data_IF_902238739593
#
_entry.id   IF_902238739593
#
_cell.length_a   1.000
_cell.length_b   1.000
_cell.length_c   1.000
_cell.angle_alpha   90.00
_cell.angle_beta   90.00
_cell.angle_gamma   90.00
#
_symmetry.space_group_name_H-M   'P 1'
#
loop_
_entity.id
_entity.type
_entity.pdbx_description
1 polymer ?
#
# COMPACT_ATOMS: atom_id res chain seq x y z
N UNK A 1 81.07 -8.37 1.64
CA UNK A 1 80.03 -7.17 1.86
C UNK A 1 78.78 -7.97 1.94
N UNK A 2 78.51 -8.25 3.38
CA UNK A 2 77.42 -9.17 3.52
C UNK A 2 76.33 -8.58 3.93
N UNK A 3 75.28 -9.51 3.03
CA UNK A 3 74.16 -9.03 2.84
C UNK A 3 72.92 -9.32 4.12
N UNK A 4 73.11 -8.40 5.02
CA UNK A 4 72.27 -8.96 6.42
C UNK A 4 70.88 -9.02 5.91
N UNK A 5 70.52 -10.20 5.70
CA UNK A 5 68.66 -10.27 5.34
C UNK A 5 68.25 -9.40 6.51
N UNK A 6 66.86 -8.42 6.36
CA UNK A 6 66.04 -8.06 7.21
C UNK A 6 64.95 -9.49 7.57
N UNK A 7 64.81 -9.40 9.02
CA UNK A 7 63.68 -10.51 9.26
C UNK A 7 62.33 -9.83 8.59
N UNK A 8 61.78 -10.88 7.68
CA UNK A 8 60.31 -10.48 7.21
C UNK A 8 59.77 -10.64 8.74
N UNK A 9 58.95 -8.92 8.47
CA UNK A 9 57.76 -8.97 9.57
C UNK A 9 56.36 -9.62 9.55
N UNK A 10 56.89 -10.21 10.52
CA UNK A 10 55.72 -11.77 10.60
C UNK A 10 54.15 -10.94 11.57
N UNK A 11 53.60 -11.15 10.36
CA UNK A 11 52.15 -10.30 10.47
C UNK A 11 51.34 -11.39 11.97
N UNK A 12 50.54 -10.76 12.84
CA UNK A 12 50.09 -11.75 14.06
C UNK A 12 49.25 -12.09 13.30
N UNK A 13 49.56 -13.55 13.32
CA UNK A 13 48.21 -14.82 12.86
C UNK A 13 46.83 -14.63 13.73
N UNK A 14 45.84 -13.65 13.37
CA UNK A 14 44.55 -13.73 13.57
C UNK A 14 43.99 -14.85 14.78
N UNK A 15 43.81 -15.20 15.72
CA UNK A 15 42.89 -15.81 16.83
C UNK A 15 41.80 -16.36 15.69
N UNK A 16 41.63 -17.81 15.60
CA UNK A 16 40.71 -18.26 15.05
C UNK A 16 39.12 -17.96 15.45
N UNK A 17 39.24 -17.79 16.73
CA UNK A 17 37.96 -17.06 17.56
C UNK A 17 37.46 -15.71 17.02
N UNK A 18 38.68 -14.30 16.77
CA UNK A 18 38.29 -13.55 15.94
C UNK A 18 37.78 -13.56 14.88
N UNK A 19 38.19 -14.80 13.75
CA UNK A 19 38.27 -14.79 12.54
C UNK A 19 36.79 -15.14 12.11
N UNK A 20 36.04 -15.83 13.23
CA UNK A 20 34.65 -16.38 13.11
C UNK A 20 33.86 -15.27 13.60
N UNK A 21 34.35 -14.92 14.47
CA UNK A 21 33.63 -13.59 15.07
C UNK A 21 33.39 -12.34 14.18
N UNK A 22 35.14 -12.16 13.50
CA UNK A 22 34.71 -11.16 12.05
C UNK A 22 33.43 -11.84 10.75
N UNK A 23 33.59 -12.98 10.50
CA UNK A 23 32.83 -13.55 9.50
C UNK A 23 30.91 -13.43 9.71
N UNK A 24 30.59 -13.52 11.24
CA UNK A 24 29.17 -13.92 11.38
C UNK A 24 29.10 -12.02 11.24
N UNK A 25 30.15 -10.93 11.74
CA UNK A 25 29.57 -9.73 11.85
C UNK A 25 29.97 -9.37 10.48
N UNK A 26 30.35 -9.63 9.60
CA UNK A 26 30.67 -9.07 8.31
C UNK A 26 28.93 -9.86 7.44
N UNK A 27 28.75 -11.19 7.44
CA UNK A 27 27.60 -11.51 7.11
C UNK A 27 26.36 -10.51 7.64
N UNK A 28 25.78 -9.83 8.75
CA UNK A 28 24.84 -9.13 9.55
C UNK A 28 25.11 -8.16 9.08
N UNK A 29 26.02 -7.62 8.46
CA UNK A 29 26.62 -5.96 8.43
C UNK A 29 25.21 -5.74 7.24
N UNK A 30 25.08 -6.20 6.17
CA UNK A 30 24.08 -5.87 5.32
C UNK A 30 22.47 -5.92 6.12
N UNK A 31 22.59 -6.98 6.71
CA UNK A 31 21.01 -6.59 7.47
C UNK A 31 20.91 -5.43 8.81
N UNK A 32 22.32 -5.11 8.96
CA UNK A 32 21.85 -3.95 10.20
C UNK A 32 21.88 -2.79 9.27
N UNK A 33 22.59 -2.08 8.09
CA UNK A 33 22.50 -1.46 7.09
C UNK A 33 21.20 -0.94 6.57
N UNK A 34 20.71 -2.64 6.28
CA UNK A 34 18.94 -2.17 5.56
C UNK A 34 17.81 -1.70 6.90
N UNK A 35 18.33 -2.43 7.96
CA UNK A 35 17.48 -2.07 9.71
C UNK A 35 17.79 -0.32 9.97
N UNK A 36 18.94 -0.07 10.14
CA UNK A 36 18.96 1.55 10.11
C UNK A 36 18.73 2.26 8.96
N UNK A 37 18.89 1.81 7.50
CA UNK A 37 18.43 2.69 6.52
C UNK A 37 16.28 3.17 6.65
N UNK A 38 15.89 1.42 7.28
CA UNK A 38 14.70 1.97 7.94
C UNK A 38 14.46 2.71 8.38
N UNK A 39 15.03 2.46 9.87
CA UNK A 39 14.76 3.61 10.85
C UNK A 39 15.05 5.02 10.41
N UNK A 40 16.01 4.99 9.05
CA UNK A 40 16.13 6.88 9.34
C UNK A 40 14.80 7.35 8.41
N UNK A 41 14.67 6.56 7.45
CA UNK A 41 13.80 6.83 6.39
C UNK A 41 12.06 6.67 6.78
N UNK A 42 11.94 5.92 8.06
CA UNK A 42 10.64 5.69 8.64
C UNK A 42 10.06 7.49 9.00
N UNK A 43 10.68 8.24 10.05
CA UNK A 43 10.43 9.44 10.25
C UNK A 43 10.59 10.62 9.19
N UNK A 44 11.00 10.17 8.30
CA UNK A 44 10.67 11.38 7.22
C UNK A 44 9.50 10.71 6.25
N UNK A 45 8.90 9.63 6.37
CA UNK A 45 7.57 9.20 5.47
C UNK A 45 8.11 9.20 4.20
N UNK A 46 9.36 8.55 4.00
CA UNK A 46 9.72 8.38 2.68
C UNK A 46 9.19 7.42 2.04
N UNK A 47 8.18 7.16 1.19
CA UNK A 47 7.05 6.21 0.88
C UNK A 47 6.04 6.79 0.23
N UNK A 48 5.23 6.00 -0.33
CA UNK A 48 3.76 6.53 -0.66
C UNK A 48 3.08 5.65 0.32
N UNK A 49 2.08 6.31 0.99
CA UNK A 49 0.84 5.39 1.54
C UNK A 49 0.11 4.92 0.55
N UNK A 50 -0.41 4.26 0.75
CA UNK A 50 -1.33 2.87 -0.19
C UNK A 50 -2.15 2.52 0.63
N UNK A 51 -2.73 3.33 1.71
CA UNK A 51 -3.92 2.93 2.60
C UNK A 51 -5.09 3.28 1.90
N UNK A 52 -5.89 2.16 1.50
CA UNK A 52 -7.08 1.96 0.82
C UNK A 52 -8.13 3.53 1.12
N UNK A 53 -8.38 3.70 2.14
CA UNK A 53 -9.25 4.72 2.51
C UNK A 53 -8.60 6.14 3.39
N UNK A 54 -8.26 7.20 3.01
CA UNK A 54 -8.34 8.37 3.85
C UNK A 54 -9.04 9.06 4.02
N UNK A 55 -8.96 10.37 5.37
CA UNK A 55 -10.06 10.94 5.56
C UNK A 55 -10.29 11.97 4.27
N UNK A 56 -11.33 12.33 4.20
CA UNK A 56 -11.39 13.75 2.91
C UNK A 56 -11.13 15.02 3.43
N UNK A 57 -10.37 15.63 3.07
CA UNK A 57 -10.05 16.61 3.46
C UNK A 57 -10.91 18.03 3.64
N UNK A 58 -11.92 17.80 2.63
CA UNK A 58 -13.11 18.85 2.73
C UNK A 58 -14.31 18.63 3.76
N UNK A 59 -14.55 17.62 4.16
CA UNK A 59 -15.04 17.07 4.94
C UNK A 59 -15.20 15.88 6.16
N UNK A 60 -14.76 17.02 7.27
CA UNK A 60 -14.26 15.77 8.44
C UNK A 60 -15.26 14.76 8.97
N UNK A 61 -14.66 13.39 9.31
CA UNK A 61 -15.50 12.52 9.82
C UNK A 61 -16.13 11.77 8.27
N UNK A 62 -15.64 11.85 7.21
CA UNK A 62 -15.79 11.24 5.89
C UNK A 62 -14.96 10.04 5.53
N UNK A 63 -14.06 9.46 4.90
CA UNK A 63 -13.36 8.65 4.21
C UNK A 63 -13.52 8.59 3.36
N UNK A 64 -12.64 8.99 1.82
CA UNK A 64 -12.83 8.32 0.24
C UNK A 64 -11.68 7.39 0.32
N UNK A 65 -11.90 6.90 -1.05
CA UNK A 65 -10.75 6.00 -1.25
C UNK A 65 -9.60 7.28 -1.88
N UNK A 66 -8.81 6.35 -1.38
CA UNK A 66 -6.97 6.72 -1.74
C UNK A 66 -6.89 7.01 -3.27
N UNK A 67 -6.95 7.96 -3.96
CA UNK A 67 -7.00 7.84 -5.37
C UNK A 67 -5.39 7.60 -5.92
N UNK A 68 -4.98 7.74 -4.59
CA UNK A 68 -3.16 7.28 -5.19
C UNK A 68 -3.31 5.38 -5.47
N UNK A 69 -4.16 4.96 -4.98
CA UNK A 69 -3.95 3.51 -4.09
C UNK A 69 -3.58 2.47 -5.89
N UNK A 70 -4.21 3.10 -7.07
CA UNK A 70 -3.86 2.56 -7.97
C UNK A 70 -2.33 2.60 -8.69
N UNK A 71 -1.30 3.49 -7.68
CA UNK A 71 -0.20 3.53 -8.53
C UNK A 71 1.05 2.43 -7.69
N UNK A 72 0.02 2.09 -6.33
CA UNK A 72 1.12 0.65 -6.18
C UNK A 72 1.27 -0.62 -7.10
N UNK A 73 0.12 -0.51 -8.32
CA UNK A 73 -0.17 -1.76 -8.69
C UNK A 73 0.51 -1.31 -10.01
N UNK A 74 0.69 -0.10 -10.85
CA UNK A 74 1.05 0.02 -12.13
C UNK A 74 2.75 -0.04 -12.20
N UNK A 75 3.58 0.03 -12.98
CA UNK A 75 5.33 0.00 -13.13
C UNK A 75 5.00 1.78 -13.42
N UNK A 76 4.20 1.85 -14.74
CA UNK A 76 4.35 3.32 -15.29
C UNK A 76 2.99 3.82 -14.35
N UNK A 77 3.55 5.22 -13.26
CA UNK A 77 2.22 5.56 -12.63
C UNK A 77 1.41 6.40 -13.10
N UNK A 78 2.05 7.02 -14.93
CA UNK A 78 0.86 7.52 -15.78
C UNK A 78 -0.45 6.67 -15.86
N UNK A 79 -0.05 5.63 -16.04
CA UNK A 79 -1.05 4.64 -16.37
C UNK A 79 -1.87 4.00 -15.31
N UNK A 80 -1.83 4.54 -13.96
CA UNK A 80 -2.33 4.13 -12.72
C UNK A 80 -3.74 4.48 -12.46
N UNK A 81 -4.46 3.75 -12.34
CA UNK A 81 -6.06 3.91 -12.36
C UNK A 81 -7.06 5.04 -11.27
N UNK A 82 -7.77 5.70 -11.43
CA UNK A 82 -8.08 5.79 -10.12
C UNK A 82 -9.69 5.39 -10.02
N UNK A 83 -9.89 5.23 -8.76
CA UNK A 83 -11.15 4.59 -8.10
C UNK A 83 -12.78 5.60 -8.42
N UNK A 84 -13.77 5.50 -8.07
CA UNK A 84 -14.44 6.64 -7.73
C UNK A 84 -14.76 7.48 -6.44
N UNK A 85 -14.88 8.78 -6.72
CA UNK A 85 -14.98 9.62 -5.63
C UNK A 85 -15.78 9.70 -4.50
N UNK A 86 -16.61 8.59 -4.04
CA UNK A 86 -17.59 8.41 -3.15
C UNK A 86 -16.99 8.74 -2.17
N UNK A 87 -17.97 9.60 -1.18
CA UNK A 87 -17.48 9.69 0.58
C UNK A 87 -18.46 9.10 1.08
N UNK A 88 -17.98 8.65 2.01
CA UNK A 88 -18.78 7.50 3.44
C UNK A 88 -18.39 8.36 4.42
N UNK A 89 -19.17 7.86 5.77
CA UNK A 89 -19.05 8.19 7.40
C UNK A 89 -18.34 6.65 7.67
N UNK A 90 -16.51 7.89 8.36
CA UNK A 90 -16.13 6.93 9.70
C UNK A 90 -17.20 6.32 10.06
N UNK A 91 -18.05 6.46 10.81
CA UNK A 91 -18.29 5.87 11.61
C UNK A 91 -19.95 5.37 11.19
N UNK A 92 -20.44 4.17 10.73
CA UNK A 92 -21.24 3.64 10.31
C UNK A 92 -22.58 3.83 11.82
N UNK A 93 -23.50 4.37 11.52
CA UNK A 93 -24.81 3.96 12.18
C UNK A 93 -25.41 2.54 11.91
N UNK A 94 -25.79 2.28 13.16
CA UNK A 94 -25.84 1.11 14.09
C UNK A 94 -27.06 0.31 13.10
N UNK A 95 -27.86 0.96 12.44
CA UNK A 95 -29.19 0.49 11.59
C UNK A 95 -28.47 0.90 10.14
N UNK A 96 -27.39 1.12 9.47
CA UNK A 96 -27.28 1.28 7.97
C UNK A 96 -26.23 0.13 7.74
N UNK A 97 -27.10 -0.19 6.13
CA UNK A 97 -26.09 -0.83 5.62
C UNK A 97 -25.33 -0.29 4.67
N UNK A 98 -23.97 -0.74 5.06
CA UNK A 98 -23.16 -0.38 4.11
C UNK A 98 -22.59 -1.53 3.62
N UNK A 99 -22.13 -1.44 1.97
CA UNK A 99 -22.46 -2.22 0.73
C UNK A 99 -21.22 -2.04 0.01
N UNK A 100 -20.12 -2.78 -0.16
CA UNK A 100 -18.70 -2.14 -0.88
C UNK A 100 -18.75 -3.14 -2.02
N UNK A 101 -18.81 -2.41 -3.48
CA UNK A 101 -18.66 -3.11 -4.46
C UNK A 101 -17.35 -2.89 -4.93
N UNK A 102 -16.84 -4.53 -5.22
CA UNK A 102 -15.45 -4.45 -6.28
C UNK A 102 -15.56 -5.45 -7.19
N UNK A 103 -14.48 -4.70 -7.71
CA UNK A 103 -14.92 -5.21 -9.60
C UNK A 103 -13.93 -4.29 -10.62
N UNK A 104 -13.84 -4.70 -11.36
CA UNK A 104 -12.97 -3.77 -12.21
C UNK A 104 -13.66 -2.97 -12.90
N UNK A 105 -13.27 -2.83 -14.76
CA UNK A 105 -13.73 -1.63 -15.47
C UNK A 105 -15.46 -1.86 -15.51
N UNK A 106 -16.16 -2.88 -16.07
CA UNK A 106 -17.47 -3.46 -15.68
C UNK A 106 -17.87 -2.99 -14.43
N UNK A 107 -17.22 -2.91 -12.85
CA UNK A 107 -17.97 -2.79 -11.87
C UNK A 107 -17.94 -0.63 -11.55
N UNK A 108 -16.86 -0.25 -12.07
CA UNK A 108 -16.92 1.11 -11.91
C UNK A 108 -18.02 1.78 -13.31
N UNK A 109 -18.22 1.05 -13.95
CA UNK A 109 -19.27 1.70 -14.96
C UNK A 109 -18.50 2.00 -16.40
N UNK A 110 -17.43 1.56 -16.59
CA UNK A 110 -16.91 2.00 -17.92
C UNK A 110 -17.73 1.25 -19.31
N UNK A 111 -17.97 2.72 -20.42
CA UNK A 111 -16.91 3.91 -20.47
C UNK A 111 -17.94 4.87 -19.98
N UNK A 112 -19.15 4.70 -19.49
CA UNK A 112 -19.76 5.60 -18.67
C UNK A 112 -20.00 6.12 -17.80
N UNK A 113 -18.96 5.47 -16.85
CA UNK A 113 -18.45 6.41 -15.38
C UNK A 113 -19.77 6.43 -14.66
N UNK A 114 -19.97 7.63 -13.69
CA UNK A 114 -20.62 7.77 -13.24
C UNK A 114 -22.13 8.09 -13.31
N UNK A 115 -22.78 7.76 -14.47
CA UNK A 115 -23.90 7.45 -15.31
C UNK A 115 -24.53 6.18 -15.82
N UNK A 116 -23.05 4.77 -15.30
CA UNK A 116 -23.38 3.46 -15.31
C UNK A 116 -23.07 2.65 -15.18
N UNK A 117 -22.63 2.93 -13.74
CA UNK A 117 -22.76 1.97 -12.65
C UNK A 117 -23.49 1.11 -11.89
N UNK A 118 -23.60 -0.04 -12.23
CA UNK A 118 -24.80 -0.70 -11.38
C UNK A 118 -25.39 -0.97 -10.10
N UNK A 119 -23.89 -0.32 -9.01
CA UNK A 119 -24.20 -0.40 -7.72
C UNK A 119 -24.97 1.39 -7.55
N UNK A 120 -25.25 2.00 -8.71
CA UNK A 120 -26.12 2.91 -8.38
C UNK A 120 -27.74 2.58 -8.33
N UNK A 121 -28.29 1.92 -9.50
CA UNK A 121 -29.09 1.03 -9.77
C UNK A 121 -29.21 0.32 -8.61
N UNK A 122 -28.13 -0.38 -8.16
CA UNK A 122 -28.76 -1.50 -6.81
C UNK A 122 -29.11 -0.25 -5.78
N UNK A 123 -28.29 0.73 -5.42
CA UNK A 123 -28.71 1.78 -4.52
C UNK A 123 -30.15 2.23 -4.21
N UNK A 124 -30.69 2.85 -5.57
CA UNK A 124 -31.78 3.32 -5.93
C UNK A 124 -33.09 1.94 -5.96
N UNK A 125 -32.77 0.67 -5.66
CA UNK A 125 -34.19 -0.21 -5.84
C UNK A 125 -33.64 -0.66 -4.41
N UNK A 126 -33.06 -0.86 -3.37
CA UNK A 126 -32.88 -1.17 -2.61
C UNK A 126 -33.82 0.03 -1.79
N UNK A 127 -33.61 1.02 -2.07
CA UNK A 127 -34.07 2.09 -1.04
C UNK A 127 -35.54 2.00 -1.40
N UNK A 128 -35.96 1.70 -2.30
CA UNK A 128 -37.07 2.08 -2.89
C UNK A 128 -37.78 0.63 -2.57
N UNK A 129 -36.88 -0.85 -2.07
CA UNK A 129 -37.86 -1.73 -1.59
C UNK A 129 -37.91 -1.79 -0.37
N UNK A 130 -36.99 -1.35 0.46
CA UNK A 130 -36.65 -1.82 1.66
C UNK A 130 -36.36 -0.01 2.49
N UNK A 131 -37.41 0.64 2.05
CA UNK A 131 -37.33 2.11 2.63
C UNK A 131 -36.98 2.34 4.08
N UNK A 132 -37.29 1.16 5.10
CA UNK A 132 -36.79 1.71 6.66
C UNK A 132 -35.22 1.08 6.79
N UNK A 133 -34.56 0.99 5.68
CA UNK A 133 -33.59 0.62 6.11
C UNK A 133 -32.49 1.57 4.72
N UNK A 134 -31.64 2.15 5.51
CA UNK A 134 -30.35 3.09 5.14
C UNK A 134 -29.41 2.20 4.50
N UNK A 135 -29.15 2.37 3.61
CA UNK A 135 -28.53 1.61 2.40
C UNK A 135 -27.51 2.69 2.41
N UNK A 136 -25.54 2.13 2.07
CA UNK A 136 -24.69 3.03 2.04
C UNK A 136 -24.14 2.14 0.88
N UNK A 137 -24.21 2.75 -0.56
CA UNK A 137 -23.64 1.32 -1.55
C UNK A 137 -22.12 2.46 -2.38
N UNK A 138 -21.19 2.04 -1.78
CA UNK A 138 -19.55 2.66 -2.46
C UNK A 138 -19.18 1.52 -3.19
N UNK A 139 -18.77 2.00 -4.42
CA UNK A 139 -17.83 1.50 -5.44
C UNK A 139 -16.37 2.08 -5.06
N UNK A 140 -15.56 0.64 -5.12
CA UNK A 140 -14.40 0.64 -4.69
C UNK A 140 -13.92 -0.07 -5.69
N UNK A 141 -14.21 0.09 -6.92
CA UNK A 141 -13.65 -0.74 -8.23
C UNK A 141 -13.01 0.39 -9.48
N UNK A 142 -11.32 0.40 -9.35
CA UNK A 142 -10.56 1.26 -10.45
C UNK A 142 -10.89 0.25 -11.55
N UNK A 143 -10.39 0.74 -13.00
CA UNK A 143 -10.13 0.53 -14.07
C UNK A 143 -9.04 -0.28 -14.35
N UNK A 144 -8.77 -1.71 -14.78
CA UNK A 144 -7.11 -2.14 -15.33
C UNK A 144 -7.16 -2.97 -14.50
N UNK A 145 -7.71 -3.57 -13.63
CA UNK A 145 -7.45 -4.20 -12.44
C UNK A 145 -6.97 -5.50 -12.56
N UNK A 146 -7.13 -6.58 -11.65
CA UNK A 146 -7.06 -8.18 -11.44
C UNK A 146 -7.88 -8.72 -10.30
N UNK A 147 -7.79 -9.56 -10.09
CA UNK A 147 -8.29 -10.33 -8.95
C UNK A 147 -7.29 -9.91 -7.62
N UNK A 148 -5.93 -10.44 -8.00
CA UNK A 148 -5.16 -10.05 -6.91
C UNK A 148 -5.24 -8.69 -6.33
N UNK A 149 -4.94 -7.61 -7.05
CA UNK A 149 -5.32 -6.43 -6.89
C UNK A 149 -6.44 -5.77 -5.74
N UNK A 150 -7.76 -6.83 -6.20
CA UNK A 150 -8.71 -6.72 -5.61
C UNK A 150 -9.02 -7.63 -3.92
N UNK A 151 -8.54 -8.11 -4.35
CA UNK A 151 -8.02 -9.10 -2.90
C UNK A 151 -6.94 -8.37 -1.92
N UNK A 152 -6.26 -7.35 -2.40
CA UNK A 152 -5.40 -6.68 -1.63
C UNK A 152 -6.18 -4.80 -0.75
N UNK A 153 -7.07 -5.12 -1.55
CA UNK A 153 -8.82 -3.98 -0.30
C UNK A 153 -8.63 -4.50 0.42
#
# INVERSE_FOLDING_TARGET
>A
MEIKDKPALALPVASKRKTRLFKVLAALLPFIILLLMEMLLTPFHYGNDYTLFLEAPDHPGFFQMNQKIGEKYFTQQDNATIGDHELFKINKDSNDYRIFVLGASSAIGYPYLHNGPFHRCLKYRLMHTFPQNPFEILNLSPTAVNSITLYDF
#
